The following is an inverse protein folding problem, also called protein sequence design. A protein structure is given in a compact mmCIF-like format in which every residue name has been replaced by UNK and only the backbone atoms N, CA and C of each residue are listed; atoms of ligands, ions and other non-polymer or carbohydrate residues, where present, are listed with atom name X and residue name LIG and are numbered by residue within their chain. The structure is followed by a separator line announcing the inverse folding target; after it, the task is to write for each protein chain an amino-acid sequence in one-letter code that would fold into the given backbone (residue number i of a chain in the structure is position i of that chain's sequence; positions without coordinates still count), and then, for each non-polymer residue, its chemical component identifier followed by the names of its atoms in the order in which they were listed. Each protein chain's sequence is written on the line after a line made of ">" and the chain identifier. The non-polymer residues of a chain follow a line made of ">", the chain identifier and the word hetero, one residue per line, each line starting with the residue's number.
data_IF_724567979425
#
_entry.id   IF_724567979425
#
_cell.length_a   1.000
_cell.length_b   1.000
_cell.length_c   1.000
_cell.angle_alpha   90.00
_cell.angle_beta   90.00
_cell.angle_gamma   90.00
#
_symmetry.space_group_name_H-M   'P 1'
#
loop_
_entity.id
_entity.type
_entity.pdbx_description
1 polymer ?
#
# COMPACT_ATOMS: atom_id res chain seq x y z
N UNK A 1 -4.29 -17.10 -27.08
CA UNK A 1 -3.65 -17.40 -25.24
C UNK A 1 -4.84 -18.28 -25.10
N UNK A 2 -4.84 -19.00 -23.89
CA UNK A 2 -5.85 -19.10 -23.81
C UNK A 2 -6.27 -18.30 -21.94
N UNK A 3 -7.41 -18.25 -21.52
CA UNK A 3 -7.97 -17.10 -20.53
C UNK A 3 -7.43 -17.78 -19.01
N UNK A 4 -6.82 -19.35 -19.53
CA UNK A 4 -6.02 -19.98 -18.31
C UNK A 4 -4.57 -19.12 -18.16
N UNK A 5 -4.08 -19.11 -19.13
CA UNK A 5 -2.88 -18.65 -19.16
C UNK A 5 -2.99 -17.05 -19.33
N UNK A 6 -3.88 -16.25 -19.30
CA UNK A 6 -3.75 -14.53 -18.95
C UNK A 6 -4.10 -14.57 -17.69
N UNK A 7 -5.06 -15.73 -16.55
CA UNK A 7 -4.89 -15.59 -15.66
C UNK A 7 -3.90 -15.55 -14.44
N UNK A 8 -2.80 -16.93 -15.18
CA UNK A 8 -1.77 -17.14 -14.40
C UNK A 8 -0.73 -15.93 -14.85
N UNK A 9 -0.54 -15.58 -16.21
CA UNK A 9 0.30 -14.40 -16.34
C UNK A 9 0.29 -12.81 -15.37
N UNK A 10 -1.67 -12.78 -15.50
CA UNK A 10 -1.75 -11.97 -14.29
C UNK A 10 -1.69 -11.79 -12.71
N UNK A 11 -1.82 -12.93 -12.31
CA UNK A 11 -1.10 -13.77 -10.93
C UNK A 11 0.47 -13.51 -10.56
N UNK A 12 1.16 -13.81 -11.62
CA UNK A 12 2.59 -14.13 -11.75
C UNK A 12 2.91 -12.47 -11.99
N UNK A 13 2.36 -11.99 -12.54
CA UNK A 13 2.97 -10.50 -12.85
C UNK A 13 2.12 -9.40 -11.67
N UNK A 14 1.55 -9.73 -10.94
CA UNK A 14 0.96 -8.75 -9.52
C UNK A 14 1.45 -9.24 -8.16
N UNK A 15 2.19 -10.44 -8.42
CA UNK A 15 3.35 -11.00 -7.35
C UNK A 15 4.55 -10.26 -8.19
N UNK A 16 5.06 -10.48 -8.76
CA UNK A 16 6.61 -9.37 -9.26
C UNK A 16 6.25 -8.52 -9.31
N UNK A 17 5.66 -7.46 -9.61
CA UNK A 17 5.58 -5.98 -9.66
C UNK A 17 4.84 -5.73 -7.95
N UNK A 18 4.38 -6.42 -7.23
CA UNK A 18 3.56 -6.20 -5.95
C UNK A 18 5.21 -6.22 -5.23
N UNK A 19 6.03 -7.17 -5.37
CA UNK A 19 7.76 -7.32 -4.93
C UNK A 19 8.03 -5.71 -4.97
N UNK A 20 8.34 -5.79 -6.39
CA UNK A 20 8.98 -4.05 -6.30
C UNK A 20 8.06 -3.37 -6.11
N UNK A 21 6.98 -3.20 -6.23
CA UNK A 21 6.22 -2.00 -5.47
C UNK A 21 6.40 -1.68 -3.99
N UNK A 22 6.39 -3.19 -2.95
CA UNK A 22 6.46 -3.23 -1.35
C UNK A 22 8.17 -2.68 -1.31
N UNK A 23 9.06 -3.49 -1.86
CA UNK A 23 10.21 -3.62 -1.31
C UNK A 23 10.77 -2.01 -2.13
N UNK A 24 10.18 -1.28 -2.63
CA UNK A 24 10.63 -0.11 -3.12
C UNK A 24 10.01 0.89 -1.52
N UNK A 25 9.19 0.89 -1.36
CA UNK A 25 8.40 1.32 -0.19
C UNK A 25 9.30 1.39 0.63
N UNK A 26 9.48 -0.17 1.37
CA UNK A 26 10.32 -0.23 2.69
C UNK A 26 11.66 0.11 2.19
N UNK A 27 12.36 0.35 1.34
CA UNK A 27 13.38 0.73 0.74
C UNK A 27 13.49 2.06 1.22
N UNK A 28 12.65 3.13 0.65
CA UNK A 28 12.27 4.60 1.20
C UNK A 28 11.75 4.95 2.52
N UNK A 29 11.08 4.09 3.77
CA UNK A 29 10.57 4.25 4.41
C UNK A 29 11.81 3.68 6.13
N UNK A 30 12.56 2.96 5.68
CA UNK A 30 13.59 1.77 6.35
C UNK A 30 14.78 2.28 6.22
N UNK A 31 15.09 2.33 5.09
CA UNK A 31 16.90 2.99 4.33
C UNK A 31 16.91 4.11 4.26
N UNK A 32 16.45 4.50 3.20
CA UNK A 32 16.81 5.76 2.35
C UNK A 32 16.95 7.21 3.48
N UNK A 33 15.47 7.24 3.93
CA UNK A 33 15.30 8.15 5.05
C UNK A 33 16.63 8.36 6.31
N UNK A 34 16.81 6.97 6.51
CA UNK A 34 17.80 6.58 7.57
C UNK A 34 19.63 7.43 7.11
N UNK A 35 19.57 6.88 5.75
CA UNK A 35 20.84 7.30 5.28
C UNK A 35 20.94 9.20 5.10
N UNK A 36 20.07 9.44 4.49
CA UNK A 36 19.90 11.00 4.02
C UNK A 36 20.77 11.85 5.66
N UNK A 37 20.05 11.20 6.80
CA UNK A 37 19.91 12.21 7.77
C UNK A 37 21.96 12.01 8.35
N UNK A 38 22.86 11.08 7.90
CA UNK A 38 23.99 10.96 8.33
C UNK A 38 24.64 11.21 7.07
N UNK A 39 24.19 11.51 5.92
CA UNK A 39 25.17 11.48 4.37
C UNK A 39 25.60 12.74 4.45
N UNK A 40 26.80 13.02 3.95
CA UNK A 40 27.39 14.03 3.88
C UNK A 40 26.72 15.34 2.65
N UNK A 41 26.91 16.44 2.84
CA UNK A 41 26.16 17.38 1.75
C UNK A 41 26.34 16.61 0.19
N UNK A 42 27.33 16.61 0.17
CA UNK A 42 27.77 16.37 -1.27
C UNK A 42 27.24 14.58 -1.84
N UNK A 43 27.48 14.14 -0.94
CA UNK A 43 26.47 12.40 -1.36
C UNK A 43 25.03 12.62 -0.67
N UNK A 44 24.24 13.82 -0.17
CA UNK A 44 22.66 14.13 -0.04
C UNK A 44 22.31 14.65 -1.56
N UNK A 45 23.04 15.59 -1.79
CA UNK A 45 23.00 16.09 -3.34
C UNK A 45 22.93 15.45 -4.63
N UNK A 46 23.77 14.32 -4.20
CA UNK A 46 24.15 13.25 -5.75
C UNK A 46 22.99 12.32 -5.54
N UNK A 47 22.18 11.48 -4.53
CA UNK A 47 21.36 10.81 -4.13
C UNK A 47 20.14 11.50 -4.67
N UNK A 48 19.89 12.85 -3.95
CA UNK A 48 18.70 13.47 -4.48
C UNK A 48 18.50 13.76 -5.60
N UNK A 49 19.81 13.75 -6.67
CA UNK A 49 20.00 14.20 -7.96
C UNK A 49 19.88 12.96 -8.87
N UNK A 50 20.15 11.95 -8.62
CA UNK A 50 20.53 10.11 -9.23
C UNK A 50 19.23 9.36 -8.40
N UNK A 51 20.25 9.24 -7.64
CA UNK A 51 19.07 7.87 -6.80
C UNK A 51 17.92 7.81 -6.59
N UNK A 52 17.38 8.86 -5.78
CA UNK A 52 16.07 9.31 -5.79
C UNK A 52 15.14 9.03 -6.79
N UNK A 53 14.84 9.44 -8.28
CA UNK A 53 14.14 9.84 -9.16
C UNK A 53 14.84 8.21 -9.54
N UNK A 54 15.50 7.62 -9.37
CA UNK A 54 15.64 6.19 -9.98
C UNK A 54 14.57 5.49 -9.41
N UNK A 55 14.93 5.25 -8.29
CA UNK A 55 14.16 4.81 -7.17
C UNK A 55 12.73 4.83 -7.01
N UNK A 56 11.94 5.96 -7.18
CA UNK A 56 10.88 6.75 -7.53
C UNK A 56 10.36 6.37 -8.96
N UNK A 57 10.90 5.94 -9.87
CA UNK A 57 10.74 5.44 -10.95
C UNK A 57 9.76 4.10 -10.67
N UNK A 58 11.16 3.42 -10.34
CA UNK A 58 10.61 1.66 -9.80
C UNK A 58 9.27 1.43 -9.30
N UNK A 59 9.31 2.35 -7.95
CA UNK A 59 8.15 2.56 -7.04
C UNK A 59 6.46 2.77 -8.13
N UNK A 60 6.75 3.74 -8.42
CA UNK A 60 5.66 4.19 -9.39
C UNK A 60 4.92 2.82 -10.36
N UNK A 61 6.05 2.76 -11.17
CA UNK A 61 5.92 1.94 -12.20
C UNK A 61 5.44 0.22 -12.26
N UNK A 62 5.83 -0.04 -10.35
CA UNK A 62 5.82 -1.54 -9.88
C UNK A 62 4.17 -1.42 -9.23
N UNK A 63 3.79 0.27 -8.49
CA UNK A 63 2.87 0.04 -8.14
C UNK A 63 1.46 0.15 -9.09
N UNK A 64 2.10 0.77 -10.24
CA UNK A 64 0.91 1.08 -12.02
C UNK A 64 0.70 -0.29 -11.91
N UNK A 65 1.40 -1.42 -12.67
CA UNK A 65 1.36 -2.77 -12.90
C UNK A 65 1.01 -3.39 -12.03
N UNK A 66 1.17 -3.35 -10.68
CA UNK A 66 0.30 -4.06 -9.23
C UNK A 66 -0.96 -3.99 -9.62
N UNK A 67 -1.35 -2.42 -9.64
CA UNK A 67 -2.46 -2.30 -9.77
C UNK A 67 -3.60 -3.02 -11.07
N UNK A 68 -2.85 -2.28 -11.82
CA UNK A 68 -3.46 -3.01 -13.30
C UNK A 68 -3.61 -4.58 -13.34
N UNK A 69 -2.64 -5.51 -13.03
CA UNK A 69 -2.83 -6.77 -12.96
C UNK A 69 -4.20 -7.40 -11.66
N UNK A 70 -3.84 -6.16 -10.60
CA UNK A 70 -4.52 -6.84 -9.02
C UNK A 70 -6.47 -6.38 -9.97
N UNK A 71 -6.43 -5.69 -10.72
CA UNK A 71 -7.82 -5.64 -10.92
C UNK A 71 -8.41 -6.48 -12.10
N UNK A 72 -7.22 -7.29 -13.09
CA UNK A 72 -8.09 -8.35 -13.41
C UNK A 72 -8.23 -9.49 -13.04
N UNK A 73 -7.28 -9.66 -11.67
CA UNK A 73 -7.21 -10.64 -10.72
C UNK A 73 -8.54 -10.26 -9.89
N UNK A 74 -9.25 -9.48 -9.27
CA UNK A 74 -10.78 -8.76 -8.89
C UNK A 74 -11.47 -9.19 -9.55
N UNK A 75 -11.50 -8.82 -10.61
CA UNK A 75 -12.45 -9.19 -11.94
C UNK A 75 -12.77 -10.46 -12.25
N UNK A 76 -11.99 -11.36 -12.13
CA UNK A 76 -11.93 -12.74 -12.03
C UNK A 76 -12.41 -13.14 -10.50
N UNK A 77 -12.32 -13.07 -9.61
CA UNK A 77 -12.85 -13.27 -8.17
C UNK A 77 -14.25 -12.66 -8.24
N UNK A 78 -14.65 -11.54 -8.66
CA UNK A 78 -16.10 -11.08 -9.21
C UNK A 78 -16.79 -12.27 -9.83
N UNK A 79 -16.10 -12.30 -11.07
CA UNK A 79 -17.51 -13.58 -11.91
C UNK A 79 -17.21 -14.73 -11.59
N UNK A 80 -16.48 -15.06 -10.39
CA UNK A 80 -16.46 -16.64 -9.48
C UNK A 80 -17.30 -16.71 -8.52
N UNK A 81 -17.94 -15.46 -7.99
CA UNK A 81 -18.90 -15.34 -7.25
C UNK A 81 -17.92 -15.82 -5.65
N UNK A 82 -16.58 -15.67 -6.39
CA UNK A 82 -15.77 -15.83 -4.33
C UNK A 82 -15.66 -14.76 -4.12
N UNK A 83 -16.21 -13.13 -3.95
CA UNK A 83 -15.73 -12.05 -3.09
C UNK A 83 -16.06 -12.20 -1.40
N UNK A 84 -14.69 -12.30 -0.69
CA UNK A 84 -15.40 -12.49 0.46
C UNK A 84 -14.70 -11.08 1.07
N UNK A 85 -14.55 -11.03 2.43
CA UNK A 85 -14.21 -9.51 3.66
C UNK A 85 -12.90 -9.72 3.31
N UNK A 86 -11.46 -10.30 3.12
CA UNK A 86 -10.78 -10.21 3.67
C UNK A 86 -9.99 -9.51 1.94
N UNK A 87 -10.57 -10.25 0.65
CA UNK A 87 -9.69 -9.40 -0.23
C UNK A 87 -10.54 -7.84 -0.89
N UNK A 88 -11.31 -7.74 0.20
CA UNK A 88 -12.53 -6.32 0.07
C UNK A 88 -11.92 -5.35 0.63
N UNK A 89 -11.01 -5.84 2.20
CA UNK A 89 -10.19 -5.27 2.89
C UNK A 89 -8.57 -4.90 2.09
N UNK A 90 -7.98 -5.85 1.31
CA UNK A 90 -6.72 -5.71 1.40
C UNK A 90 -7.05 -5.53 -0.35
N UNK A 91 -8.25 -5.52 -1.38
CA UNK A 91 -8.44 -4.42 -2.58
C UNK A 91 -8.38 -2.96 -2.13
N UNK A 92 -8.87 -2.71 -1.25
CA UNK A 92 -9.25 -1.28 -0.77
C UNK A 92 -7.79 -0.42 0.06
N UNK A 93 -6.94 -1.44 0.95
CA UNK A 93 -6.05 -0.94 1.04
C UNK A 93 -4.68 -0.73 -0.26
N UNK A 94 -4.54 -1.81 -0.89
CA UNK A 94 -3.96 -1.41 -2.22
C UNK A 94 -3.95 -0.50 -3.37
N UNK A 95 -5.74 -0.01 -3.25
CA UNK A 95 -6.44 0.72 -3.63
C UNK A 95 -5.86 2.62 -3.33
N UNK A 96 -6.25 2.96 -2.25
CA UNK A 96 -5.65 3.72 -1.55
C UNK A 96 -4.03 3.93 -1.61
N UNK A 97 -3.16 2.97 -1.54
CA UNK A 97 -1.76 3.07 -1.21
C UNK A 97 -1.44 3.41 -3.27
N UNK A 98 -2.18 2.88 -3.70
CA UNK A 98 -1.73 3.19 -5.30
C UNK A 98 -2.07 4.84 -5.45
N UNK A 99 -3.38 5.16 -4.96
CA UNK A 99 -3.90 6.61 -5.22
C UNK A 99 -2.85 7.22 -4.55
N UNK A 100 -2.19 6.82 -3.17
CA UNK A 100 -1.14 7.78 -2.89
C UNK A 100 0.45 8.15 -3.12
N UNK A 101 0.52 6.89 -4.29
CA UNK A 101 1.64 6.99 -4.93
C UNK A 101 2.02 7.81 -6.50
N UNK A 102 0.32 7.70 -6.62
CA UNK A 102 0.62 8.43 -8.12
C UNK A 102 -0.28 10.01 -8.05
N UNK A 103 -1.17 9.84 -6.89
CA UNK A 103 -1.43 11.25 -6.62
C UNK A 103 -0.89 12.12 -5.65
N UNK A 104 -0.28 11.76 -4.71
CA UNK A 104 0.43 12.23 -3.24
C UNK A 104 1.79 12.18 -3.17
N UNK A 105 2.27 11.09 -3.47
CA UNK A 105 3.70 10.97 -3.29
C UNK A 105 4.53 11.20 -4.17
N UNK A 106 4.03 11.18 -5.97
CA UNK A 106 4.82 11.54 -6.69
C UNK A 106 5.13 12.78 -7.08
N UNK A 107 3.71 13.75 -7.07
CA UNK A 107 3.61 15.30 -7.41
C UNK A 107 4.32 15.84 -6.32
N UNK A 108 4.69 15.45 -5.04
CA UNK A 108 5.36 16.13 -4.42
C UNK A 108 6.91 15.53 -4.07
N UNK A 109 7.06 14.54 -4.10
CA UNK A 109 8.52 13.78 -4.36
C UNK A 109 9.16 14.70 -5.70
N UNK A 110 8.41 15.17 -7.16
CA UNK A 110 9.30 16.29 -7.27
C UNK A 110 8.92 17.33 -7.20
N UNK A 111 8.62 18.18 -6.35
CA UNK A 111 8.73 19.50 -5.96
C UNK A 111 10.29 19.27 -4.61
N UNK A 112 10.00 18.23 -3.65
CA UNK A 112 10.61 17.73 -2.77
C UNK A 112 12.49 17.71 -3.18
N UNK A 113 12.40 16.81 -4.19
CA UNK A 113 14.23 16.56 -5.09
C UNK A 113 14.13 17.99 -5.83
N UNK A 114 13.13 18.92 -6.28
CA UNK A 114 13.54 20.46 -7.11
C UNK A 114 13.42 20.04 -8.63
N UNK A 115 13.29 19.10 -9.16
CA UNK A 115 12.38 18.40 -10.18
C UNK A 115 11.35 19.55 -10.87
N UNK A 116 10.87 20.33 -9.62
CA UNK A 116 9.93 21.14 -10.41
C UNK A 116 9.51 22.30 -9.09
N UNK A 117 9.41 23.64 -9.54
CA UNK A 117 9.46 24.49 -8.48
C UNK A 117 7.75 24.17 -7.55
N UNK A 118 8.24 24.60 -6.02
CA UNK A 118 7.79 25.09 -4.85
C UNK A 118 8.20 24.41 -3.70
N UNK A 119 7.54 24.77 -2.43
CA UNK A 119 7.51 24.40 -1.21
C UNK A 119 8.08 22.80 -1.22
N UNK A 120 9.90 23.03 -1.03
CA UNK A 120 10.31 21.71 -1.31
C UNK A 120 9.85 21.12 0.68
N UNK A 121 10.28 21.42 1.62
CA UNK A 121 10.02 20.91 2.71
C UNK A 121 8.56 20.67 2.66
N UNK A 122 7.84 21.72 2.52
CA UNK A 122 6.11 21.20 3.15
C UNK A 122 5.93 20.03 2.29
N UNK A 123 6.03 19.93 0.96
CA UNK A 123 5.54 18.95 -0.13
C UNK A 123 6.82 17.44 0.29
N UNK A 124 7.91 17.51 0.44
CA UNK A 124 8.46 16.21 1.80
C UNK A 124 7.78 16.02 2.49
N UNK A 125 7.58 17.22 4.02
CA UNK A 125 6.68 16.22 4.78
C UNK A 125 5.53 15.72 4.05
N UNK A 126 4.47 15.91 2.87
CA UNK A 126 3.07 15.75 2.82
C UNK A 126 3.44 13.90 1.74
N UNK A 127 4.09 14.28 0.97
CA UNK A 127 4.78 12.85 0.66
C UNK A 127 5.03 11.78 1.26
N UNK A 128 6.09 11.98 2.49
CA UNK A 128 6.70 11.48 3.78
C UNK A 128 5.36 10.63 4.96
N UNK A 129 3.94 11.14 4.90
CA UNK A 129 3.03 11.01 5.49
C UNK A 129 2.30 10.05 4.71
N UNK A 130 1.61 10.28 3.52
CA UNK A 130 1.15 9.64 2.59
C UNK A 130 2.27 7.94 2.49
N UNK A 131 3.82 8.05 2.01
CA UNK A 131 4.51 7.25 2.14
C UNK A 131 4.35 6.49 3.58
N UNK A 132 4.54 6.60 4.71
CA UNK A 132 3.86 5.98 6.07
C UNK A 132 2.92 5.04 5.82
N UNK A 133 1.78 6.09 5.98
CA UNK A 133 0.39 5.31 5.65
C UNK A 133 0.29 4.23 5.07
N UNK A 134 1.17 4.33 4.14
CA UNK A 134 1.47 3.42 2.98
C UNK A 134 1.78 2.23 3.04
N UNK A 135 3.10 2.32 4.44
CA UNK A 135 3.85 1.21 4.91
C UNK A 135 3.04 0.73 6.27
N UNK A 136 2.28 1.39 7.09
CA UNK A 136 1.15 0.97 7.85
C UNK A 136 0.15 -0.04 6.83
N UNK A 137 -0.21 0.30 6.03
CA UNK A 137 -1.58 -0.36 4.95
C UNK A 137 -0.49 -1.50 4.60
N UNK A 138 0.65 -1.76 4.23
CA UNK A 138 1.11 -2.79 3.56
C UNK A 138 1.24 -4.24 4.53
N UNK A 139 1.50 -3.76 5.47
CA UNK A 139 1.25 -5.45 6.54
C UNK A 139 -0.21 -6.00 6.41
N UNK A 140 -1.19 -5.47 6.77
CA UNK A 140 -2.59 -5.61 6.88
C UNK A 140 -3.19 -6.39 5.38
N UNK A 141 -2.79 -5.37 4.34
CA UNK A 141 -3.61 -5.49 3.37
C UNK A 141 -2.56 -6.97 2.72
N UNK A 142 -1.35 -7.19 2.98
CA UNK A 142 -0.75 -8.06 2.07
C UNK A 142 -1.64 -9.31 2.83
N UNK A 143 -1.38 -9.53 4.35
CA UNK A 143 -2.22 -10.49 5.40
C UNK A 143 -3.52 -10.67 4.36
N UNK A 144 -4.75 -10.05 4.47
CA UNK A 144 -5.74 -10.00 3.88
C UNK A 144 -5.78 -10.40 2.15
N UNK A 145 -4.87 -10.31 1.24
CA UNK A 145 -4.79 -10.63 0.26
C UNK A 145 -4.78 -12.21 0.28
N UNK A 146 -3.90 -12.22 0.94
CA UNK A 146 -3.11 -13.82 1.58
C UNK A 146 -4.07 -14.81 1.94
N UNK A 147 -4.96 -14.27 3.25
CA UNK A 147 -6.02 -14.99 3.39
C UNK A 147 -6.74 -15.04 2.71
N UNK A 148 -7.52 -14.62 1.78
CA UNK A 148 -8.73 -14.94 0.53
C UNK A 148 -8.67 -16.12 0.35
N UNK A 149 -7.75 -16.66 -0.22
CA UNK A 149 -8.14 -17.82 -1.12
C UNK A 149 -7.37 -19.17 -0.26
N UNK A 150 -7.34 -18.54 1.13
CA UNK A 150 -6.90 -20.03 1.93
C UNK A 150 -7.95 -20.29 3.04
N UNK A 151 -8.86 -18.77 3.77
CA UNK A 151 -8.93 -18.94 4.59
C UNK A 151 -10.69 -18.61 4.16
N UNK A 152 -10.58 -17.54 3.39
CA UNK A 152 -12.00 -16.25 2.83
C UNK A 152 -13.52 -17.22 2.50
N UNK A 153 -12.91 -18.74 1.82
CA UNK A 153 -14.33 -19.42 1.25
C UNK A 153 -14.96 -19.74 2.42
N UNK A 154 -14.83 -19.86 3.66
CA UNK A 154 -15.67 -20.61 4.67
C UNK A 154 -17.10 -19.62 4.40
N UNK A 155 -18.14 -20.56 4.63
CA UNK A 155 -19.82 -19.55 4.40
C UNK A 155 -19.12 -18.00 4.84
N UNK A 156 -19.36 -17.81 6.19
CA UNK A 156 -19.43 -16.85 6.90
C UNK A 156 -18.36 -15.43 6.44
N UNK A 157 -17.67 -16.06 5.43
CA UNK A 157 -16.22 -15.18 4.83
C UNK A 157 -16.93 -14.03 3.67
N UNK A 158 -18.00 -15.06 3.06
CA UNK A 158 -18.09 -15.07 1.36
C UNK A 158 -19.11 -14.21 1.69
N UNK A 159 -18.86 -12.89 0.57
CA UNK A 159 -19.91 -11.50 0.31
C UNK A 159 -21.15 -11.82 -0.48
N UNK A 160 -20.96 -12.89 -1.10
CA UNK A 160 -22.15 -14.07 -2.48
C UNK A 160 -23.44 -14.49 -1.77
N UNK A 161 -22.90 -14.16 -0.19
CA UNK A 161 -23.85 -15.33 0.50
C UNK A 161 -24.43 -14.81 1.62
N UNK A 162 -23.38 -14.16 2.14
CA UNK A 162 -24.08 -13.42 3.46
C UNK A 162 -24.09 -12.32 3.79
N UNK A 163 -23.99 -11.45 2.48
CA UNK A 163 -23.37 -9.46 2.66
C UNK A 163 -21.63 -9.29 2.94
N UNK A 164 -21.79 -8.03 3.85
CA UNK A 164 -21.05 -7.68 4.58
C UNK A 164 -21.37 -8.27 6.13
N UNK A 165 -20.34 -8.50 6.56
CA UNK A 165 -20.70 -8.41 7.92
C UNK A 165 -20.13 -7.24 9.08
N UNK A 166 -20.32 -7.05 10.19
CA UNK A 166 -20.50 -6.52 10.73
C UNK A 166 -18.88 -5.76 11.21
N UNK A 167 -17.68 -6.94 11.35
CA UNK A 167 -16.47 -6.98 11.87
C UNK A 167 -15.94 -6.33 9.77
N UNK A 168 -15.96 -6.27 8.71
CA UNK A 168 -15.44 -6.23 7.87
C UNK A 168 -16.15 -4.64 7.40
N UNK A 169 -17.84 -4.25 7.97
CA UNK A 169 -17.83 -2.71 8.08
C UNK A 169 -16.89 -1.80 8.95
N UNK A 170 -17.05 -2.44 9.99
CA UNK A 170 -15.53 -1.63 11.56
C UNK A 170 -14.32 -1.67 10.56
N UNK A 171 -13.96 -3.04 10.09
CA UNK A 171 -12.70 -2.97 9.37
C UNK A 171 -12.40 -1.70 8.44
N UNK A 172 -13.06 -1.49 7.25
CA UNK A 172 -13.57 -0.46 6.54
C UNK A 172 -13.49 0.53 7.10
N UNK A 173 -14.45 0.79 8.27
CA UNK A 173 -14.28 2.63 8.52
C UNK A 173 -13.08 2.53 9.47
N UNK A 174 -12.41 1.88 9.65
CA UNK A 174 -11.13 1.74 10.34
C UNK A 174 -9.81 2.23 9.19
N UNK A 175 -10.44 1.67 8.38
CA UNK A 175 -8.90 1.44 7.08
C UNK A 175 -9.52 3.08 6.40
N UNK A 176 -10.61 3.55 6.37
CA UNK A 176 -11.09 5.00 5.63
C UNK A 176 -10.41 6.11 6.66
N UNK A 177 -11.03 5.75 8.04
CA UNK A 177 -10.10 6.83 8.88
C UNK A 177 -8.55 7.46 8.99
N UNK A 178 -7.99 6.33 9.10
CA UNK A 178 -6.74 6.20 8.66
C UNK A 178 -6.15 6.73 7.70
N UNK A 179 -6.69 6.44 6.47
CA UNK A 179 -6.47 7.09 4.65
C UNK A 179 -6.74 8.54 5.07
N UNK A 180 -7.82 9.02 5.53
CA UNK A 180 -7.75 10.43 6.26
C UNK A 180 -6.77 11.01 6.39
N UNK A 181 -6.41 10.68 7.90
CA UNK A 181 -5.71 10.95 7.99
C UNK A 181 -4.02 10.99 7.57
N UNK A 182 -3.86 10.15 7.08
CA UNK A 182 -2.86 10.41 5.65
C UNK A 182 -2.97 11.14 4.62
N UNK A 183 -3.76 11.60 4.38
CA UNK A 183 -4.35 12.99 3.45
C UNK A 183 -4.23 14.57 4.44
N UNK A 184 -4.37 14.30 5.36
CA UNK A 184 -4.30 15.36 5.87
C UNK A 184 -4.24 16.02 7.74
N UNK A 185 -3.72 14.77 7.92
CA UNK A 185 -3.42 14.78 9.60
C UNK A 185 -1.71 14.60 9.71
N UNK A 186 -1.12 13.78 10.66
CA UNK A 186 0.05 13.95 11.40
C UNK A 186 0.28 12.74 11.69
N UNK A 187 1.73 12.55 11.54
CA UNK A 187 2.31 10.61 11.23
C UNK A 187 1.97 10.31 12.92
N UNK A 188 2.08 11.10 13.91
CA UNK A 188 1.89 10.32 15.08
C UNK A 188 2.83 9.20 15.43
N UNK A 189 2.35 8.18 15.76
CA UNK A 189 2.71 6.66 16.23
C UNK A 189 3.81 6.27 14.94
N UNK A 190 3.48 6.49 13.29
CA UNK A 190 4.45 5.81 12.87
C UNK A 190 5.02 6.73 12.12
N UNK A 191 5.53 8.00 12.91
CA UNK A 191 7.03 8.75 12.48
C UNK A 191 8.45 8.08 12.47
N UNK A 192 8.51 7.14 13.37
CA UNK A 192 9.77 5.96 13.54
C UNK A 192 9.39 5.03 12.68
N UNK A 193 10.79 4.29 12.31
CA UNK A 193 10.65 3.09 11.51
C UNK A 193 9.75 1.84 12.33
N UNK A 194 10.51 1.85 13.49
CA UNK A 194 10.02 0.79 14.64
C UNK A 194 7.86 0.91 14.80
N UNK A 195 7.97 2.35 14.67
CA UNK A 195 6.41 2.90 15.35
C UNK A 195 5.95 2.44 13.97
N UNK A 196 6.13 2.77 12.57
CA UNK A 196 5.27 2.28 11.08
C UNK A 196 4.98 0.45 11.81
N UNK A 197 6.05 0.03 11.55
CA UNK A 197 6.16 -1.57 11.99
C UNK A 197 5.35 -1.94 12.78
N UNK A 198 5.50 -1.19 14.38
CA UNK A 198 4.31 -1.98 15.04
C UNK A 198 3.37 -1.67 14.54
N UNK A 199 3.29 -0.24 14.24
CA UNK A 199 1.27 -0.12 13.83
C UNK A 199 0.80 -0.90 13.06
N UNK A 200 1.69 -0.87 11.92
CA UNK A 200 1.33 -1.89 11.02
C UNK A 200 0.78 -3.43 11.39
N UNK A 201 1.43 -4.22 12.20
CA UNK A 201 1.44 -5.35 12.68
C UNK A 201 0.28 -5.30 13.53
N UNK A 202 0.02 -4.29 14.52
CA UNK A 202 -1.31 -3.93 15.36
C UNK A 202 -2.35 -4.00 14.38
N UNK A 203 -2.37 -3.36 13.50
CA UNK A 203 -3.33 -2.83 13.01
C UNK A 203 -4.12 -4.03 12.12
N UNK A 204 -2.86 -5.05 11.55
CA UNK A 204 -3.06 -6.00 10.98
C UNK A 204 -4.07 -7.28 12.26
N UNK A 205 -3.77 -7.53 13.05
CA UNK A 205 -4.32 -8.03 14.49
C UNK A 205 -5.62 -7.47 14.69
N UNK A 206 -5.96 -5.88 14.78
CA UNK A 206 -7.30 -5.33 15.43
C UNK A 206 -8.00 -5.98 14.14
N UNK A 207 -7.69 -5.94 12.47
CA UNK A 207 -8.54 -6.15 11.89
C UNK A 207 -9.07 -7.40 11.25
N UNK A 208 -8.14 -7.73 11.42
CA UNK A 208 -7.99 -9.54 11.60
C UNK A 208 -8.98 -9.89 13.16
N UNK A 209 -8.93 -9.45 13.92
CA UNK A 209 -9.69 -9.57 15.09
C UNK A 209 -11.24 -9.12 14.97
N UNK A 210 -11.30 -8.09 14.45
CA UNK A 210 -12.82 -7.77 13.62
C UNK A 210 -13.39 -8.39 13.11
N UNK A 211 -12.53 -9.49 11.99
CA UNK A 211 -13.10 -10.47 10.96
C UNK A 211 -13.87 -11.31 11.88
N UNK A 212 -13.22 -11.58 12.83
CA UNK A 212 -12.98 -13.23 13.36
C UNK A 212 -13.87 -13.39 14.57
N UNK A 213 -14.62 -11.80 15.16
CA UNK A 213 -15.11 -12.10 16.40
C UNK A 213 -15.94 -10.89 16.55
N UNK A 214 -16.56 -10.04 15.33
CA UNK A 214 -17.74 -8.91 15.17
C UNK A 214 -18.72 -9.43 14.26
#
# INVERSE_FOLDING_TARGET
>A
MSLEYINFLARWGHLLFGITWIGMLYYFNFVQGGYFKQATPEALSDAKAKLAPSALWWFRWGAMFTFITGLILLGGVHKQDVMNDYIVLGALMGTFMFLNVWLIIWPNQKIALGMVEGDGPSAGAKALLASRTNTLFSGPMAYCMLASPHMGYGADNLLSVNGGGMGMYVALAIIVALEANGLMGKQGPITTVRGVIVSSLVLTAVLVASLCYL
#
